data_IF_389742815366
#
_entry.id   IF_389742815366
#
_cell.length_a   1.000
_cell.length_b   1.000
_cell.length_c   1.000
_cell.angle_alpha   90.00
_cell.angle_beta   90.00
_cell.angle_gamma   90.00
#
_symmetry.space_group_name_H-M   'P 1'
#
loop_
_entity.id
_entity.type
_entity.pdbx_description
1 polymer ?
#
# COMPACT_ATOMS: atom_id res chain seq x y z
N UNK A 1 -7.11 1.90 33.72
CA UNK A 1 -5.59 1.35 33.14
C UNK A 1 -5.80 -0.03 32.76
N UNK A 2 -6.30 -0.95 32.91
CA UNK A 2 -6.34 -2.54 32.41
C UNK A 2 -6.95 -2.36 31.10
N UNK A 3 -8.32 -1.60 30.83
CA UNK A 3 -8.85 -1.83 29.96
C UNK A 3 -7.60 -1.06 28.72
N UNK A 4 -7.04 -0.30 28.86
CA UNK A 4 -6.07 0.08 27.75
C UNK A 4 -5.09 -0.89 27.35
N UNK A 5 -4.72 -1.55 28.61
CA UNK A 5 -3.45 -2.45 28.21
C UNK A 5 -4.16 -3.74 27.28
N UNK A 6 -5.21 -3.89 27.82
CA UNK A 6 -6.27 -5.10 27.10
C UNK A 6 -6.71 -4.67 25.20
N UNK A 7 -6.59 -3.60 25.55
CA UNK A 7 -6.81 -2.78 23.98
C UNK A 7 -6.10 -2.80 23.26
N UNK A 8 -4.87 -2.25 23.78
CA UNK A 8 -3.15 -2.45 23.38
C UNK A 8 -2.80 -3.65 22.53
N UNK A 9 -3.45 -4.96 23.89
CA UNK A 9 -2.75 -6.38 23.46
C UNK A 9 -3.68 -6.67 22.25
N UNK A 10 -4.90 -7.01 22.29
CA UNK A 10 -5.81 -7.05 20.98
C UNK A 10 -5.77 -6.39 19.99
N UNK A 11 -5.01 -4.77 19.56
CA UNK A 11 -4.60 -4.34 18.87
C UNK A 11 -3.12 -4.99 18.39
N UNK A 12 -2.50 -5.60 18.53
CA UNK A 12 -1.32 -6.26 18.67
C UNK A 12 -1.09 -7.64 17.66
N UNK A 13 -2.58 -8.21 18.58
CA UNK A 13 -2.73 -9.85 17.87
C UNK A 13 -3.49 -9.43 16.60
N UNK A 14 -4.20 -8.51 16.60
CA UNK A 14 -5.18 -8.18 15.00
C UNK A 14 -4.09 -7.90 13.94
N UNK A 15 -3.31 -6.75 14.32
CA UNK A 15 -2.17 -6.86 13.20
C UNK A 15 -1.36 -8.09 13.10
N UNK A 16 -0.84 -9.08 14.20
CA UNK A 16 -0.26 -10.03 13.49
C UNK A 16 -1.30 -11.19 12.98
N UNK A 17 -2.48 -11.28 13.36
CA UNK A 17 -3.73 -12.29 12.47
C UNK A 17 -3.63 -11.06 10.53
N UNK A 18 -3.39 -10.22 10.85
CA UNK A 18 -3.79 -9.79 9.93
C UNK A 18 -2.66 -9.69 8.85
N UNK A 19 -1.19 -9.73 9.02
CA UNK A 19 -0.12 -10.12 8.41
C UNK A 19 -0.15 -11.40 7.82
N UNK A 20 -0.46 -12.54 8.77
CA UNK A 20 -0.58 -14.05 8.56
C UNK A 20 -1.99 -13.97 7.10
N UNK A 21 -3.10 -13.32 7.60
CA UNK A 21 -3.92 -13.38 6.61
C UNK A 21 -3.58 -12.97 4.92
N UNK A 22 -2.64 -11.54 5.32
CA UNK A 22 -2.09 -10.95 4.05
C UNK A 22 -1.21 -11.63 3.09
N UNK A 23 -0.46 -12.58 3.78
CA UNK A 23 0.19 -13.77 3.29
C UNK A 23 -0.20 -14.88 2.76
N UNK A 24 -1.63 -14.72 3.39
CA UNK A 24 -2.26 -16.73 2.52
C UNK A 24 -3.23 -15.99 1.67
N UNK A 25 -3.79 -14.71 1.34
CA UNK A 25 -4.63 -13.50 0.43
C UNK A 25 -3.85 -13.85 -0.40
N UNK A 26 -5.02 -14.12 -1.84
CA UNK A 26 -4.57 -13.69 -2.78
C UNK A 26 -4.96 -12.78 -3.54
N UNK A 27 -6.08 -11.46 -2.59
CA UNK A 27 -6.23 -10.30 -2.54
C UNK A 27 -6.34 -9.77 -1.18
N UNK A 28 -5.07 -9.43 -1.18
CA UNK A 28 -4.47 -8.83 -0.31
C UNK A 28 -5.15 -7.12 0.12
N UNK A 29 -5.56 -6.89 -1.17
CA UNK A 29 -5.56 -5.19 -1.20
C UNK A 29 -7.05 -4.79 -0.65
N UNK A 30 -7.85 -5.88 -0.62
CA UNK A 30 -9.16 -5.98 -0.27
C UNK A 30 -9.53 -6.10 1.34
N UNK A 31 -8.64 -7.43 1.46
CA UNK A 31 -8.73 -7.65 2.94
C UNK A 31 -8.08 -6.79 3.74
N UNK A 32 -6.95 -5.72 3.49
CA UNK A 32 -6.44 -4.42 3.93
C UNK A 32 -7.43 -3.59 4.12
N UNK A 33 -8.00 -2.58 2.82
CA UNK A 33 -8.75 -2.14 2.80
C UNK A 33 -10.34 -2.45 4.01
N UNK A 34 -10.62 -3.12 4.46
CA UNK A 34 -11.52 -3.52 5.33
C UNK A 34 -10.93 -3.50 6.80
N UNK A 35 -9.40 -3.44 7.08
CA UNK A 35 -8.93 -3.13 8.29
C UNK A 35 -8.52 -1.55 8.56
N UNK A 36 -9.11 -0.94 7.48
CA UNK A 36 -8.49 0.62 7.27
C UNK A 36 -9.54 1.75 7.55
N UNK A 37 -8.80 2.43 8.83
CA UNK A 37 -9.99 3.36 8.80
C UNK A 37 -11.11 4.06 7.63
N UNK A 38 -11.99 4.73 8.08
CA UNK A 38 -12.65 5.41 6.96
C UNK A 38 -12.22 6.67 6.19
N UNK A 39 -11.46 7.18 6.55
CA UNK A 39 -10.63 8.53 5.97
C UNK A 39 -9.23 7.53 5.13
N UNK A 40 -8.41 6.94 5.40
CA UNK A 40 -7.04 6.28 4.74
C UNK A 40 -8.44 5.36 3.28
N UNK A 41 -9.44 4.49 3.82
CA UNK A 41 -9.70 3.49 2.98
C UNK A 41 -10.33 4.55 1.73
N UNK A 42 -10.92 5.52 1.81
CA UNK A 42 -11.39 6.71 1.06
C UNK A 42 -10.04 7.15 0.16
N UNK A 43 -8.91 7.70 0.90
CA UNK A 43 -7.62 8.06 -0.12
C UNK A 43 -7.25 6.83 -1.27
N UNK A 44 -6.96 5.66 -1.19
CA UNK A 44 -6.25 4.83 -1.22
C UNK A 44 -7.58 3.69 -2.35
N UNK A 45 -8.91 4.01 -2.01
CA UNK A 45 -9.87 3.10 -2.94
C UNK A 45 -9.56 3.02 -4.32
N UNK A 46 -9.08 3.54 -4.96
CA UNK A 46 -8.71 4.47 -6.16
C UNK A 46 -6.89 3.93 -6.84
N UNK A 47 -6.24 3.29 -5.64
CA UNK A 47 -5.34 3.01 -5.63
C UNK A 47 -5.00 1.53 -5.95
N UNK A 48 -3.83 1.28 -6.26
CA UNK A 48 -3.11 -0.14 -6.65
C UNK A 48 -2.36 -0.63 -5.44
N UNK A 49 -2.80 -1.75 -4.81
CA UNK A 49 -1.49 -2.35 -3.71
C UNK A 49 -0.65 -2.85 -4.75
N UNK A 50 0.90 -2.52 -4.52
CA UNK A 50 1.85 -3.70 -4.95
C UNK A 50 2.98 -3.65 -4.00
N UNK A 51 3.43 -5.03 -4.81
CA UNK A 51 4.93 -4.74 -3.92
C UNK A 51 5.80 -3.78 -4.44
N UNK A 52 6.95 -4.44 -3.39
CA UNK A 52 8.02 -3.20 -3.75
C UNK A 52 9.13 -3.52 -4.92
N UNK A 53 8.59 -4.79 -5.86
CA UNK A 53 9.49 -4.95 -6.86
C UNK A 53 8.70 -4.69 -8.36
N UNK A 54 7.33 -4.08 -7.84
CA UNK A 54 6.68 -3.64 -8.85
C UNK A 54 6.49 -2.34 -8.95
N UNK A 55 7.54 -1.54 -8.26
CA UNK A 55 7.56 0.00 -8.23
C UNK A 55 8.31 0.19 -9.40
N UNK A 56 7.89 1.73 -9.89
CA UNK A 56 8.46 2.40 -11.27
C UNK A 56 8.98 3.88 -10.89
N UNK A 57 9.66 4.32 -11.23
CA UNK A 57 10.29 5.95 -11.17
C UNK A 57 8.80 6.61 -11.84
N UNK A 58 9.03 7.86 -10.93
CA UNK A 58 8.01 8.64 -11.51
C UNK A 58 6.42 8.31 -10.62
N UNK A 59 6.09 6.96 -10.42
CA UNK A 59 4.97 6.64 -9.84
C UNK A 59 4.63 7.15 -8.19
N UNK A 60 3.35 7.84 -8.67
CA UNK A 60 2.70 8.24 -7.23
C UNK A 60 2.11 7.54 -6.52
N UNK A 61 2.56 7.61 -5.07
CA UNK A 61 2.47 6.53 -4.13
C UNK A 61 1.41 7.08 -2.57
N UNK A 62 1.25 6.50 -2.22
CA UNK A 62 0.87 6.32 -0.10
C UNK A 62 1.75 4.97 -0.02
N UNK A 63 2.52 5.58 1.00
CA UNK A 63 3.11 4.40 2.29
C UNK A 63 2.00 3.95 3.61
N UNK A 64 1.43 3.05 3.67
CA UNK A 64 0.65 3.21 4.52
C UNK A 64 1.63 2.11 5.71
N UNK A 65 2.16 2.54 7.23
CA UNK A 65 2.35 1.68 8.29
C UNK A 65 1.72 0.38 8.43
N UNK A 66 2.54 -0.22 8.57
CA UNK A 66 1.99 -1.24 8.58
C UNK A 66 1.59 -2.06 10.03
N UNK A 67 1.73 -0.74 11.32
CA UNK A 67 1.79 -1.07 12.60
C UNK A 67 0.37 -0.74 12.72
N UNK A 68 0.54 0.99 11.82
CA UNK A 68 -0.12 1.98 12.41
C UNK A 68 -1.59 1.92 11.65
N UNK A 69 -1.37 1.37 10.63
CA UNK A 69 -2.84 1.55 9.43
C UNK A 69 -2.90 2.43 9.29
N UNK A 70 -1.90 3.55 9.20
CA UNK A 70 -2.60 5.24 8.75
C UNK A 70 -1.25 5.41 7.46
N UNK A 71 -1.58 6.21 6.72
CA UNK A 71 -0.62 6.85 5.70
C UNK A 71 0.38 8.03 6.46
N UNK A 72 1.45 7.63 6.45
CA UNK A 72 2.34 7.86 7.25
C UNK A 72 3.49 9.12 5.80
N UNK A 73 3.74 8.42 4.76
CA UNK A 73 4.12 9.09 3.51
C UNK A 73 3.09 9.00 2.27
N UNK A 74 3.04 10.31 1.70
CA UNK A 74 2.95 10.22 0.32
C UNK A 74 4.16 10.94 -0.82
N UNK A 75 4.11 10.67 -1.75
CA UNK A 75 4.76 11.23 -3.01
C UNK A 75 4.92 10.61 -4.23
N UNK A 76 6.39 10.78 -5.08
CA UNK A 76 6.32 10.69 -5.96
C UNK A 76 7.95 9.73 -6.25
N UNK A 77 7.96 8.47 -6.64
CA UNK A 77 9.13 7.75 -6.70
C UNK A 77 10.37 8.43 -7.80
N UNK A 78 11.60 9.23 -6.91
CA UNK A 78 12.39 9.65 -7.84
C UNK A 78 13.70 8.98 -7.71
N UNK A 79 13.91 7.68 -7.00
CA UNK A 79 14.82 6.70 -6.62
C UNK A 79 14.63 5.27 -6.15
N UNK A 80 14.63 4.13 -6.61
CA UNK A 80 14.87 2.65 -6.07
C UNK A 80 16.02 2.22 -6.43
N UNK A 81 16.66 1.98 -4.46
CA UNK A 81 17.16 0.92 -4.53
C UNK A 81 17.25 0.02 -3.98
N UNK A 82 18.29 -0.90 -3.85
CA UNK A 82 17.63 -2.55 -3.14
C UNK A 82 17.05 -2.27 -2.39
N UNK A 83 17.49 -1.96 -0.97
CA UNK A 83 16.34 -1.66 0.29
C UNK A 83 15.60 -0.17 0.43
N UNK A 84 16.02 0.59 0.04
CA UNK A 84 15.05 2.09 0.24
C UNK A 84 14.66 2.82 -0.92
N UNK A 85 13.57 3.67 -0.50
CA UNK A 85 12.58 4.31 -1.70
C UNK A 85 12.73 5.69 -1.47
N UNK A 86 13.13 6.29 -2.53
CA UNK A 86 13.49 7.85 -2.24
C UNK A 86 12.18 8.50 -3.11
N UNK A 87 11.37 9.25 -2.01
CA UNK A 87 10.06 9.67 -2.25
C UNK A 87 10.26 11.30 -2.71
N UNK A 88 9.51 12.19 -3.14
CA UNK A 88 9.64 13.56 -3.48
C UNK A 88 8.05 14.39 -2.72
N UNK A 89 8.03 14.82 -2.30
CA UNK A 89 6.42 15.60 -1.97
C UNK A 89 6.86 17.23 -2.06
N UNK A 90 6.69 18.24 -2.92
CA UNK A 90 6.94 19.39 -2.77
C UNK A 90 8.52 19.79 -2.61
N UNK A 91 9.22 19.95 -2.27
CA UNK A 91 10.06 20.01 -1.98
C UNK A 91 11.12 19.12 -0.88
N UNK A 92 10.24 18.17 -0.51
CA UNK A 92 10.94 16.94 0.75
C UNK A 92 11.19 15.95 -0.19
N UNK A 93 12.38 15.70 0.22
CA UNK A 93 13.17 14.23 -0.41
C UNK A 93 12.81 13.36 1.04
N UNK A 94 12.29 12.08 1.01
CA UNK A 94 12.62 10.92 2.11
C UNK A 94 12.93 9.67 1.48
N UNK A 95 13.91 9.14 2.47
CA UNK A 95 14.52 7.43 1.82
C UNK A 95 13.51 6.79 2.93
N UNK A 96 12.67 5.65 2.21
CA UNK A 96 12.17 5.12 3.35
C UNK A 96 12.62 3.53 2.78
N UNK A 97 11.81 2.81 4.25
CA UNK A 97 12.40 1.70 4.08
C UNK A 97 11.40 0.60 3.92
N UNK A 98 10.90 0.11 2.33
CA UNK A 98 9.90 -0.08 1.80
C UNK A 98 8.96 -1.62 2.83
N UNK A 99 9.61 -2.35 3.27
CA UNK A 99 8.99 -3.49 3.98
C UNK A 99 8.26 -3.35 5.20
N UNK A 100 8.28 -1.68 6.07
CA UNK A 100 7.24 -1.22 7.12
C UNK A 100 6.05 -0.91 6.67
N UNK A 101 6.16 -1.13 5.46
CA UNK A 101 4.41 -0.20 4.75
C UNK A 101 4.26 -1.18 3.52
N UNK A 102 2.90 -1.04 3.44
CA UNK A 102 1.90 -1.32 2.37
C UNK A 102 2.23 0.00 1.60
N UNK A 103 1.99 -0.71 0.04
CA UNK A 103 2.47 0.23 -0.73
C UNK A 103 1.41 0.48 -2.06
N UNK A 104 0.70 1.61 -2.08
CA UNK A 104 -0.07 1.87 -2.83
C UNK A 104 0.48 2.92 -4.04
N UNK A 105 0.01 2.27 -5.05
CA UNK A 105 0.41 3.71 -6.14
C UNK A 105 -1.30 3.83 -7.18
N UNK A 106 -0.84 5.10 -7.22
CA UNK A 106 -2.35 5.74 -8.25
C UNK A 106 -2.44 5.25 -9.25
N UNK A 107 -3.85 5.00 -9.55
CA UNK A 107 -3.81 4.32 -11.07
C UNK A 107 -3.56 5.82 -12.14
N UNK A 108 -2.94 4.97 -13.20
CA UNK A 108 -3.20 6.05 -14.52
C UNK A 108 -4.09 5.77 -15.14
N UNK A 109 -4.96 6.83 -15.18
CA UNK A 109 -6.23 6.30 -16.52
C UNK A 109 -5.87 5.71 -17.69
N UNK A 110 -4.62 6.89 -18.23
CA UNK A 110 -4.32 6.31 -19.87
C UNK A 110 -3.80 4.62 -19.41
N UNK A 111 -3.27 4.01 -18.29
CA UNK A 111 -2.92 2.46 -17.92
C UNK A 111 -3.77 1.85 -17.88
N UNK A 112 -5.31 2.05 -17.70
CA UNK A 112 -6.86 1.51 -17.42
C UNK A 112 -6.99 1.24 -18.95
N UNK A 113 -6.79 2.09 -20.17
CA UNK A 113 -7.22 1.56 -21.41
C UNK A 113 -6.12 0.37 -21.92
N UNK A 114 -4.87 0.57 -21.71
CA UNK A 114 -4.16 -0.57 -21.71
C UNK A 114 -4.24 -1.83 -20.98
N UNK A 115 -5.12 -1.79 -19.69
CA UNK A 115 -5.57 -3.24 -18.91
C UNK A 115 -6.40 -3.41 -19.78
N UNK A 116 -7.64 -2.60 -20.24
CA UNK A 116 -8.72 -3.83 -20.84
C UNK A 116 -7.99 -4.27 -22.11
N UNK A 117 -7.24 -3.84 -22.66
CA UNK A 117 -6.36 -4.20 -24.30
C UNK A 117 -6.73 -5.73 -23.85
N UNK A 118 -5.32 -5.56 -22.70
CA UNK A 118 -4.62 -7.01 -22.23
C UNK A 118 -6.00 -8.00 -21.77
N UNK A 119 -6.35 -7.33 -21.00
CA UNK A 119 -7.47 -8.35 -20.74
C UNK A 119 -8.73 -9.09 -21.71
N UNK A 120 -8.46 -7.82 -22.27
CA UNK A 120 -9.52 -8.47 -24.17
C UNK A 120 -8.42 -9.69 -25.10
N UNK A 121 -7.32 -9.29 -24.88
CA UNK A 121 -5.72 -10.09 -25.27
C UNK A 121 -5.72 -11.40 -24.66
N UNK A 122 -5.95 -11.46 -23.01
CA UNK A 122 -5.99 -12.68 -22.75
C UNK A 122 -7.47 -13.62 -23.08
N UNK A 123 -8.46 -13.13 -23.19
CA UNK A 123 -10.04 -13.79 -23.32
C UNK A 123 -9.66 -14.30 -24.80
N UNK A 124 -9.07 -13.59 -25.58
CA UNK A 124 -8.59 -14.42 -26.89
C UNK A 124 -7.55 -15.76 -26.74
N UNK A 125 -6.92 -15.75 -26.19
CA UNK A 125 -6.37 -17.27 -25.96
C UNK A 125 -6.97 -18.11 -25.08
#
# INVERSE_FOLDING_TARGET
YIIYRLSFYISIIMLEILGSIMKMSNDRRITLLYFLDDNTRNKVEQYNMVEKDDLYLKNSLIFINKMTLQIEYEGIIEYIRDDKITIRKNNYHRNIEPNNYYIFIKRDMSKSDNRKFFIELLKKL
#
